data_IF_095398009696
#
_entry.id   IF_095398009696
#
_cell.length_a   1.000
_cell.length_b   1.000
_cell.length_c   1.000
_cell.angle_alpha   90.00
_cell.angle_beta   90.00
_cell.angle_gamma   90.00
#
_symmetry.space_group_name_H-M   'P 1'
#
loop_
_entity.id
_entity.type
_entity.pdbx_description
1 polymer ?
#
# COMPACT_ATOMS: atom_id res chain seq x y z
N UNK A 1 3.67 1.28 5.03
CA UNK A 1 3.13 2.33 5.22
C UNK A 1 2.11 2.93 3.98
N UNK A 2 0.90 4.10 4.73
CA UNK A 2 -0.10 4.48 3.42
C UNK A 2 0.11 5.89 3.58
N UNK A 3 0.03 6.70 2.80
CA UNK A 3 0.30 8.22 2.99
C UNK A 3 -0.13 8.71 1.65
N UNK A 4 -1.22 9.39 1.98
CA UNK A 4 -2.28 9.45 -0.08
C UNK A 4 -1.22 11.36 -0.47
N UNK A 5 -1.48 11.28 -1.66
CA UNK A 5 -0.46 12.94 -2.35
C UNK A 5 -1.34 14.18 -1.83
N UNK A 6 -2.55 14.27 -1.75
CA UNK A 6 -3.74 15.24 -0.76
C UNK A 6 -3.25 15.47 0.35
N UNK A 7 -2.51 14.69 0.96
CA UNK A 7 -2.84 15.15 2.62
C UNK A 7 -2.75 16.43 2.85
N UNK A 8 -3.28 16.97 3.36
CA UNK A 8 -3.44 18.43 4.01
C UNK A 8 -3.35 18.77 5.30
N UNK A 9 -3.45 17.13 5.96
CA UNK A 9 -3.10 17.75 7.90
C UNK A 9 -1.18 17.26 7.66
N UNK A 10 -0.65 16.13 6.76
CA UNK A 10 0.50 15.19 6.96
C UNK A 10 1.48 15.44 5.58
N UNK A 11 2.65 16.48 5.39
CA UNK A 11 2.94 16.61 4.06
C UNK A 11 3.35 14.96 3.24
N UNK A 12 2.86 14.90 2.00
CA UNK A 12 2.74 13.99 1.34
C UNK A 12 4.56 13.31 1.92
N UNK A 13 5.37 14.18 1.11
CA UNK A 13 6.87 14.25 0.96
C UNK A 13 7.40 13.22 2.44
N UNK A 14 6.58 13.12 3.49
CA UNK A 14 7.22 12.71 4.50
C UNK A 14 7.07 11.04 4.13
N UNK A 15 6.67 10.66 3.87
CA UNK A 15 6.17 9.44 3.07
C UNK A 15 7.08 8.83 2.19
N UNK A 16 7.39 9.88 1.63
CA UNK A 16 8.23 9.27 0.33
C UNK A 16 9.67 9.11 0.95
N UNK A 17 9.74 10.23 1.85
CA UNK A 17 11.53 10.45 2.57
C UNK A 17 11.77 9.13 3.30
N UNK A 18 10.41 8.51 3.84
CA UNK A 18 10.91 7.35 4.69
C UNK A 18 10.81 6.16 3.78
N UNK A 19 9.81 5.95 3.21
CA UNK A 19 9.98 5.04 1.99
C UNK A 19 11.41 4.85 1.09
N UNK A 20 12.04 5.89 0.57
CA UNK A 20 13.32 5.47 0.23
C UNK A 20 14.33 5.98 1.33
N UNK A 21 14.30 6.04 2.31
CA UNK A 21 15.09 5.76 3.25
C UNK A 21 15.26 4.24 3.51
N UNK A 22 14.35 3.47 3.75
CA UNK A 22 14.22 2.32 3.77
C UNK A 22 14.54 0.97 2.97
N UNK A 23 13.78 1.44 1.24
CA UNK A 23 14.45 0.93 0.17
C UNK A 23 16.05 0.88 -0.01
N UNK A 24 16.90 2.48 0.34
CA UNK A 24 17.94 2.36 0.46
C UNK A 24 18.86 1.75 1.28
N UNK A 25 18.15 1.34 2.48
CA UNK A 25 18.92 0.14 3.46
C UNK A 25 18.26 -1.18 3.24
N UNK A 26 17.98 -1.40 1.96
CA UNK A 26 17.40 -2.77 1.69
C UNK A 26 16.76 -3.09 2.36
N UNK A 27 15.73 -2.22 3.33
CA UNK A 27 14.67 -3.17 4.30
C UNK A 27 13.29 -3.37 3.04
N UNK A 28 12.55 -4.70 3.60
CA UNK A 28 11.47 -4.88 3.11
C UNK A 28 10.46 -3.96 3.40
N UNK A 29 9.60 -3.33 2.36
CA UNK A 29 8.75 -2.12 2.34
C UNK A 29 7.61 -1.80 1.64
N UNK A 30 6.30 -1.47 1.71
CA UNK A 30 5.47 -0.86 0.48
C UNK A 30 5.20 0.34 1.06
N UNK A 31 4.71 1.13 0.25
CA UNK A 31 4.18 2.39 0.36
C UNK A 31 2.71 2.31 -0.85
N UNK A 32 1.98 2.38 -0.07
CA UNK A 32 0.26 2.56 -0.15
C UNK A 32 -0.37 3.59 -0.45
N UNK A 33 -0.30 3.83 -1.68
CA UNK A 33 -0.93 5.30 -2.19
C UNK A 33 -2.08 5.60 -2.96
N UNK A 34 -3.13 6.30 -2.37
CA UNK A 34 -4.08 6.15 -2.92
C UNK A 34 -4.16 7.88 -3.65
N UNK A 35 -4.11 8.39 -5.41
CA UNK A 35 -4.25 9.46 -5.77
C UNK A 35 -5.63 10.52 -5.33
N UNK A 36 -5.06 11.58 -5.54
CA UNK A 36 -6.67 12.81 -5.08
C UNK A 36 -6.87 12.63 -3.58
N UNK A 37 -6.47 11.22 -2.42
CA UNK A 37 -7.21 11.29 -1.51
C UNK A 37 -6.70 12.08 -0.26
N UNK A 38 -6.86 12.62 0.29
CA UNK A 38 -6.61 13.53 1.57
C UNK A 38 -6.21 12.61 3.03
N UNK A 39 -6.06 13.62 4.03
CA UNK A 39 -5.50 12.66 5.23
C UNK A 39 -6.48 11.12 5.58
N UNK A 40 -7.56 11.20 5.19
CA UNK A 40 -8.45 9.88 5.77
C UNK A 40 -9.03 9.79 3.87
N UNK A 41 -9.28 8.49 4.07
CA UNK A 41 -10.01 7.88 2.59
C UNK A 41 -11.28 7.97 2.48
N UNK A 42 -12.49 8.98 1.85
CA UNK A 42 -13.08 9.17 1.48
C UNK A 42 -13.90 8.36 0.64
N UNK A 43 -13.36 7.61 -0.72
CA UNK A 43 -13.62 7.20 -1.91
C UNK A 43 -13.51 5.56 -0.92
N UNK A 44 -14.67 5.27 -1.64
CA UNK A 44 -15.36 3.53 -1.02
C UNK A 44 -14.89 2.55 -1.55
N UNK A 45 -13.63 2.71 -2.77
CA UNK A 45 -12.64 1.62 -3.29
C UNK A 45 -11.89 1.21 -2.72
N UNK A 46 -11.10 3.28 -2.11
CA UNK A 46 -9.91 3.17 -1.46
C UNK A 46 -10.05 2.81 0.16
N UNK A 47 -10.98 2.83 0.70
CA UNK A 47 -11.59 1.96 2.11
C UNK A 47 -11.44 0.93 1.95
N UNK A 48 -12.07 0.00 0.94
CA UNK A 48 -12.18 -1.22 0.98
C UNK A 48 -10.81 -2.05 0.31
N UNK A 49 -9.88 -1.81 0.00
CA UNK A 49 -8.54 -1.74 -0.70
C UNK A 49 -7.67 -1.92 0.01
N UNK A 50 -7.34 -0.41 1.24
CA UNK A 50 -7.10 -0.42 2.67
C UNK A 50 -6.98 -1.53 3.40
N UNK A 51 -8.26 -2.02 3.69
CA UNK A 51 -8.78 -2.32 4.49
C UNK A 51 -8.64 -4.37 4.46
N UNK A 52 -8.85 -4.48 3.01
CA UNK A 52 -8.12 -5.71 2.51
C UNK A 52 -6.51 -6.23 2.39
N UNK A 53 -5.93 -4.90 2.16
CA UNK A 53 -4.26 -4.93 1.90
C UNK A 53 -3.91 -5.05 3.56
N UNK A 54 -4.23 -4.33 4.00
CA UNK A 54 -4.08 -4.49 5.90
C UNK A 54 -4.58 -5.74 6.48
N UNK A 55 -5.57 -6.32 6.60
CA UNK A 55 -5.88 -7.63 6.84
C UNK A 55 -4.86 -8.66 6.16
N UNK A 56 -4.41 -8.86 4.90
CA UNK A 56 -3.64 -9.54 3.58
C UNK A 56 -2.32 -9.66 4.47
N UNK A 57 -1.96 -8.33 4.83
CA UNK A 57 -0.53 -8.14 5.34
C UNK A 57 -0.61 -8.51 6.85
N UNK A 58 -1.16 -8.41 7.76
CA UNK A 58 -1.58 -8.95 9.31
C UNK A 58 -1.78 -10.97 8.90
N UNK A 59 -2.48 -11.27 7.81
CA UNK A 59 -2.60 -12.62 7.86
C UNK A 59 -1.39 -13.20 7.40
N UNK A 60 -0.51 -12.60 6.82
CA UNK A 60 0.73 -13.20 6.03
C UNK A 60 1.95 -12.75 7.45
N UNK A 61 1.87 -12.24 8.18
CA UNK A 61 2.81 -11.78 9.09
C UNK A 61 2.69 -12.42 10.19
N UNK A 62 1.28 -12.77 10.77
CA UNK A 62 0.78 -12.91 12.01
C UNK A 62 -0.19 -14.46 12.32
N UNK A 63 -0.56 -14.88 11.13
CA UNK A 63 -1.49 -16.06 10.73
C UNK A 63 -0.45 -16.89 9.80
N UNK A 64 0.80 -16.31 9.55
CA UNK A 64 0.82 -17.79 8.47
C UNK A 64 0.26 -17.85 6.98
N UNK A 65 -0.73 -17.09 6.56
CA UNK A 65 -1.27 -17.14 5.10
C UNK A 65 0.01 -16.85 3.96
N UNK A 66 -0.25 -17.51 2.80
CA UNK A 66 0.53 -17.34 1.87
C UNK A 66 0.48 -15.23 1.25
N UNK A 67 2.04 -14.95 0.96
CA UNK A 67 1.82 -13.62 0.63
C UNK A 67 0.93 -13.17 -0.37
N UNK A 68 0.18 -11.81 -0.21
CA UNK A 68 -0.44 -11.74 -1.40
C UNK A 68 0.20 -11.11 -2.88
N UNK A 69 -0.17 -11.31 -3.44
CA UNK A 69 0.59 -10.60 -5.01
C UNK A 69 1.31 -9.22 -5.11
N UNK A 70 0.37 -8.72 -4.53
CA UNK A 70 0.84 -7.19 -4.68
C UNK A 70 2.21 -7.00 -3.15
N UNK A 71 2.40 -8.07 -2.62
CA UNK A 71 3.40 -7.56 -1.54
C UNK A 71 4.69 -8.39 -2.09
N UNK A 72 3.94 -9.60 -3.24
CA UNK A 72 5.71 -10.35 -3.64
C UNK A 72 6.26 -9.22 -4.78
N UNK A 73 4.68 -8.97 -5.51
CA UNK A 73 5.62 -8.77 -7.15
C UNK A 73 5.62 -6.86 -7.13
N UNK A 74 4.51 -6.12 -6.33
CA UNK A 74 4.19 -5.24 -6.64
C UNK A 74 2.95 -5.00 -7.28
N UNK A 75 2.17 -3.68 -7.47
CA UNK A 75 1.14 -3.57 -9.19
C UNK A 75 1.98 -2.12 -9.49
N UNK A 76 1.82 -2.96 -11.09
CA UNK A 76 2.53 -1.69 -11.45
C UNK A 76 1.63 -0.37 -11.81
N UNK A 77 2.18 0.91 -12.07
CA UNK A 77 1.71 2.50 -12.14
C UNK A 77 0.52 2.34 -13.27
N UNK A 78 0.75 1.41 -14.33
CA UNK A 78 0.18 1.33 -15.39
C UNK A 78 -1.05 0.68 -15.20
N UNK A 79 -1.07 -0.16 -14.40
CA UNK A 79 -1.76 -1.29 -13.71
C UNK A 79 -3.33 -0.64 -12.19
N UNK A 80 -2.67 0.48 -11.79
CA UNK A 80 -3.37 1.58 -10.72
C UNK A 80 -4.98 1.67 -11.37
N UNK A 81 -5.75 0.91 -10.41
CA UNK A 81 -7.25 0.64 -10.64
C UNK A 81 -7.74 -0.14 -11.49
N UNK A 82 -6.91 -1.41 -12.01
CA UNK A 82 -7.26 -2.07 -13.43
C UNK A 82 -6.91 -3.06 -12.99
N UNK A 83 -5.78 -3.53 -12.09
CA UNK A 83 -5.05 -5.23 -11.21
C UNK A 83 -5.06 -4.96 -9.92
N UNK A 84 -5.67 -5.16 -8.83
CA UNK A 84 -5.02 -4.73 -7.51
C UNK A 84 -3.72 -5.78 -6.64
N UNK A 85 -3.73 -6.64 -7.17
CA UNK A 85 -2.69 -7.99 -6.78
C UNK A 85 -3.22 -8.21 -5.74
N UNK A 86 -4.58 -8.43 -5.62
CA UNK A 86 -5.55 -8.77 -4.17
C UNK A 86 -5.37 -10.69 -4.12
N UNK A 87 -4.91 -10.65 -5.31
CA UNK A 87 -4.96 -12.76 -5.51
C UNK A 87 -3.52 -13.10 -4.28
N UNK A 88 -3.76 -14.22 -3.89
CA UNK A 88 -3.13 -15.18 -2.98
C UNK A 88 -1.66 -15.43 -4.05
N UNK A 89 -0.48 -15.50 -4.59
CA UNK A 89 0.43 -16.42 -4.68
C UNK A 89 0.17 -17.89 -3.80
N UNK A 90 0.10 -18.41 -5.08
CA UNK A 90 0.35 -20.18 -5.00
C UNK A 90 1.85 -20.47 -4.69
#
# INVERSE_FOLDING_TARGET
>A
MTHNDKDGAVPWYQGIEYFTALRRLDKKVWLLQYNEEDHNLVERRNRKDLSVRLAQFFDHYLKGAPMPKWMKEGVPATDKGIDWGLDIVK
#
